data_IF_834086609002
#
_entry.id   IF_834086609002
#
_cell.length_a   1.000
_cell.length_b   1.000
_cell.length_c   1.000
_cell.angle_alpha   90.00
_cell.angle_beta   90.00
_cell.angle_gamma   90.00
#
_symmetry.space_group_name_H-M   'P 1'
#
loop_
_entity.id
_entity.type
_entity.pdbx_description
1 polymer ?
#
# COMPACT_ATOMS: atom_id res chain seq x y z
N UNK A 1 -7.39 -26.81 -9.21
CA UNK A 1 -7.54 -26.06 -7.34
C UNK A 1 -8.71 -25.47 -8.17
N UNK A 2 -9.97 -25.18 -7.26
CA UNK A 2 -10.57 -23.87 -7.23
C UNK A 2 -9.91 -22.97 -6.43
N UNK A 3 -10.05 -21.40 -6.92
CA UNK A 3 -9.38 -20.63 -6.08
C UNK A 3 -10.76 -20.02 -5.06
N UNK A 4 -10.37 -19.82 -3.93
CA UNK A 4 -10.94 -18.88 -3.19
C UNK A 4 -11.80 -18.04 -3.47
N UNK A 5 -12.70 -17.79 -2.94
CA UNK A 5 -13.58 -16.21 -3.48
C UNK A 5 -12.19 -14.99 -2.65
N UNK A 6 -12.40 -14.36 -3.36
CA UNK A 6 -11.18 -13.20 -3.01
C UNK A 6 -12.02 -11.37 -3.35
N UNK A 7 -11.73 -10.44 -1.99
CA UNK A 7 -12.21 -9.20 -2.44
C UNK A 7 -11.04 -8.96 -2.78
N UNK A 8 -10.27 -7.63 -3.62
CA UNK A 8 -9.36 -7.00 -3.77
C UNK A 8 -9.75 -5.61 -3.98
N UNK A 9 -8.58 -5.23 -3.07
CA UNK A 9 -8.16 -3.69 -3.32
C UNK A 9 -7.88 -3.32 -4.58
N UNK A 10 -8.49 -1.67 -5.17
CA UNK A 10 -8.43 -1.75 -6.77
C UNK A 10 -8.15 -0.07 -6.42
N UNK A 11 -6.82 0.09 -6.46
CA UNK A 11 -6.01 1.58 -6.72
C UNK A 11 -5.45 2.24 -7.41
N UNK A 12 -5.59 3.11 -7.61
CA UNK A 12 -5.49 4.29 -8.97
C UNK A 12 -3.80 3.97 -9.02
N UNK A 13 -3.00 4.19 -10.57
CA UNK A 13 -1.80 4.48 -10.87
C UNK A 13 -1.18 5.07 -11.87
N UNK A 14 -0.79 6.59 -11.62
CA UNK A 14 -0.33 6.76 -12.88
C UNK A 14 0.15 6.68 -13.58
N UNK A 15 1.38 6.00 -13.14
CA UNK A 15 2.25 5.50 -13.96
C UNK A 15 2.77 3.84 -13.53
N UNK A 16 2.58 2.99 -14.33
CA UNK A 16 2.56 1.11 -13.83
C UNK A 16 4.08 1.04 -13.25
N UNK A 17 4.85 1.55 -14.50
CA UNK A 17 6.35 1.67 -14.05
C UNK A 17 6.63 1.65 -12.24
N UNK A 18 6.56 2.72 -12.30
CA UNK A 18 6.69 3.94 -11.07
C UNK A 18 6.05 2.85 -9.84
N UNK A 19 4.38 2.58 -10.27
CA UNK A 19 3.92 1.89 -8.87
C UNK A 19 4.71 0.54 -8.99
N UNK A 20 4.94 -0.31 -9.67
CA UNK A 20 5.62 -1.50 -8.94
C UNK A 20 7.41 -1.15 -8.71
N UNK A 21 7.88 -0.29 -9.16
CA UNK A 21 9.50 -0.26 -8.66
C UNK A 21 9.07 0.69 -7.17
N UNK A 22 8.01 0.96 -6.65
CA UNK A 22 7.53 1.74 -5.39
C UNK A 22 7.18 0.22 -4.47
N UNK A 23 6.57 -0.34 -4.73
CA UNK A 23 6.00 -1.82 -4.00
C UNK A 23 6.80 -2.63 -3.84
N UNK A 24 8.12 -2.53 -5.18
CA UNK A 24 9.20 -3.47 -5.15
C UNK A 24 10.01 -3.72 -4.13
N UNK A 25 10.30 -1.99 -3.49
CA UNK A 25 11.00 -1.86 -2.55
C UNK A 25 10.36 -2.26 -1.17
N UNK A 26 8.88 -2.33 -1.06
CA UNK A 26 8.21 -3.08 -0.17
C UNK A 26 8.02 -4.37 -0.06
N UNK A 27 8.33 -5.22 -0.43
CA UNK A 27 8.47 -6.61 -0.76
C UNK A 27 7.79 -7.40 -1.84
N UNK A 28 6.71 -6.34 -2.39
CA UNK A 28 5.86 -7.19 -3.22
C UNK A 28 6.10 -6.87 -4.38
N UNK A 29 5.64 -8.39 -5.64
CA UNK A 29 5.96 -8.79 -6.78
C UNK A 29 4.71 -8.63 -7.93
N UNK A 30 5.44 -7.99 -9.24
CA UNK A 30 4.14 -7.68 -10.32
C UNK A 30 3.99 -9.69 -10.70
N UNK A 31 2.46 -9.73 -10.44
CA UNK A 31 2.50 -11.36 -10.63
C UNK A 31 1.29 -10.78 -12.41
N UNK A 32 1.03 -9.50 -13.24
CA UNK A 32 0.08 -9.39 -14.33
C UNK A 32 0.59 -7.44 -14.30
N UNK A 33 0.48 -8.03 -15.69
CA UNK A 33 -0.02 -6.50 -15.76
C UNK A 33 -0.36 -6.51 -17.40
N UNK A 34 -1.72 -5.48 -18.28
CA UNK A 34 -1.69 -5.10 -19.29
C UNK A 34 -1.85 -3.61 -19.35
N UNK A 35 -1.96 -3.26 -20.18
CA UNK A 35 -2.12 -2.08 -20.72
C UNK A 35 -3.05 -0.64 -19.38
N UNK A 36 -4.00 -1.37 -19.09
CA UNK A 36 -4.63 -0.55 -17.97
C UNK A 36 -4.48 -1.46 -16.66
N UNK A 37 -4.26 -2.69 -16.34
CA UNK A 37 -4.29 -3.23 -14.92
C UNK A 37 -3.03 -3.97 -14.66
N UNK A 38 -2.93 -4.06 -13.64
CA UNK A 38 -1.63 -4.33 -13.02
C UNK A 38 -2.22 -5.14 -11.83
N UNK A 39 -1.30 -6.20 -10.87
CA UNK A 39 -1.52 -6.87 -9.98
C UNK A 39 -0.27 -7.07 -9.48
N UNK A 40 0.09 -6.66 -7.97
CA UNK A 40 0.82 -6.69 -7.04
C UNK A 40 0.82 -7.85 -6.10
N UNK A 41 1.61 -8.53 -5.52
CA UNK A 41 1.09 -9.32 -4.64
C UNK A 41 2.46 -9.52 -3.29
N UNK A 42 2.42 -9.83 -2.19
CA UNK A 42 3.42 -9.68 -1.01
C UNK A 42 2.82 -10.23 -0.19
N UNK A 43 3.24 -11.63 -0.20
CA UNK A 43 2.55 -13.08 0.80
C UNK A 43 1.51 -13.17 0.33
N UNK A 44 0.33 -12.98 1.15
CA UNK A 44 -1.43 -12.77 1.05
C UNK A 44 -2.05 -11.52 0.78
N UNK A 45 -0.99 -10.57 1.07
CA UNK A 45 -1.70 -9.39 0.29
C UNK A 45 -1.85 -9.00 -1.23
N UNK A 46 -2.53 -8.91 -1.73
CA UNK A 46 -2.91 -8.76 -3.31
C UNK A 46 -3.70 -7.47 -3.79
N UNK A 47 -2.92 -6.82 -4.00
CA UNK A 47 -3.77 -5.45 -4.94
C UNK A 47 -3.49 -5.07 -6.26
N UNK A 48 -4.78 -4.52 -6.45
CA UNK A 48 -4.52 -4.83 -8.34
C UNK A 48 -4.66 -2.97 -8.53
N UNK A 49 -4.45 -2.90 -9.41
CA UNK A 49 -4.59 -1.44 -10.27
C UNK A 49 -4.65 -1.16 -11.02
N UNK A 50 -5.66 0.17 -11.83
CA UNK A 50 -6.26 0.50 -12.66
C UNK A 50 -5.16 2.04 -13.21
N UNK A 51 -5.16 1.99 -14.35
CA UNK A 51 -4.08 3.31 -14.86
C UNK A 51 -4.90 4.28 -14.45
N UNK A 52 -4.41 5.50 -14.44
CA UNK A 52 -5.59 6.93 -14.11
C UNK A 52 -4.09 7.79 -14.04
N UNK A 53 -3.71 8.48 -15.36
CA UNK A 53 -2.90 9.43 -15.36
C UNK A 53 -2.78 10.67 -15.18
N UNK A 54 -4.64 10.87 -14.93
CA UNK A 54 -4.55 12.65 -14.48
C UNK A 54 -4.87 12.58 -12.97
N UNK A 55 -4.48 11.70 -12.25
CA UNK A 55 -5.25 11.57 -11.11
C UNK A 55 -4.11 13.03 -10.35
N UNK A 56 -4.36 13.92 -9.77
CA UNK A 56 -3.98 14.41 -8.30
C UNK A 56 -3.86 14.37 -7.35
N UNK A 57 -2.45 13.43 -6.88
CA UNK A 57 -2.03 12.92 -5.78
C UNK A 57 -2.75 14.05 -4.30
N UNK A 58 -2.46 15.28 -4.80
CA UNK A 58 -2.91 15.90 -3.34
C UNK A 58 -4.51 15.88 -3.16
N UNK A 59 -5.35 15.03 -4.00
CA UNK A 59 -6.69 14.91 -3.98
C UNK A 59 -7.39 14.23 -4.02
N UNK A 60 -6.39 13.13 -4.20
CA UNK A 60 -7.24 11.64 -3.96
C UNK A 60 -7.31 10.87 -2.70
N UNK A 61 -8.83 10.60 -2.79
CA UNK A 61 -9.39 9.72 -1.71
C UNK A 61 -9.44 8.58 -1.64
N UNK A 62 -8.41 8.03 -2.80
CA UNK A 62 -8.40 6.47 -2.75
C UNK A 62 -8.18 5.74 -1.62
N UNK A 63 -8.30 4.72 -0.82
CA UNK A 63 -7.37 3.89 0.03
C UNK A 63 -7.75 2.59 0.48
N UNK A 64 -6.94 1.90 1.49
CA UNK A 64 -7.46 0.14 1.94
C UNK A 64 -6.87 0.43 2.86
N UNK A 65 -6.72 -0.68 3.48
CA UNK A 65 -6.24 -1.32 4.50
C UNK A 65 -5.32 -2.62 4.46
N UNK A 66 -4.27 -2.50 4.97
CA UNK A 66 -3.19 -3.50 4.97
C UNK A 66 -3.32 -4.17 6.18
N UNK A 67 -4.27 -5.46 6.69
CA UNK A 67 -4.19 -5.89 7.82
C UNK A 67 -3.36 -6.84 7.82
N UNK A 68 -1.92 -6.89 9.04
CA UNK A 68 -0.15 -7.64 9.00
C UNK A 68 -0.55 -8.16 10.60
N UNK A 69 0.35 -9.16 10.29
CA UNK A 69 0.93 -9.55 11.39
C UNK A 69 2.37 -8.84 12.30
N UNK A 70 2.79 -8.18 11.47
CA UNK A 70 4.25 -7.15 12.22
C UNK A 70 4.14 -6.23 11.30
N UNK A 71 3.27 -5.03 11.65
CA UNK A 71 3.48 -3.87 11.22
C UNK A 71 4.75 -3.09 11.76
N UNK A 72 5.15 -3.36 12.19
CA UNK A 72 6.47 -2.84 12.76
C UNK A 72 7.37 -3.33 12.12
N UNK A 73 8.06 -4.30 11.63
CA UNK A 73 8.16 -4.80 10.30
C UNK A 73 8.51 -4.37 9.31
N UNK A 74 6.85 -4.09 8.94
CA UNK A 74 7.10 -3.43 7.89
C UNK A 74 6.95 -1.88 7.40
N UNK A 75 7.34 -1.00 8.78
CA UNK A 75 7.08 0.16 8.78
C UNK A 75 8.79 0.38 8.88
N UNK A 76 9.54 -0.72 9.07
CA UNK A 76 11.18 -0.32 8.91
C UNK A 76 11.21 -0.60 7.65
N UNK A 77 10.98 -1.72 7.08
CA UNK A 77 11.02 -1.80 5.47
C UNK A 77 10.77 -0.91 4.86
N UNK A 78 9.44 -0.06 5.10
CA UNK A 78 9.29 1.09 4.02
C UNK A 78 10.06 2.53 5.02
N UNK A 79 10.27 2.61 5.71
CA UNK A 79 11.65 3.97 5.79
C UNK A 79 12.83 3.86 5.45
N UNK A 80 13.57 2.17 5.32
CA UNK A 80 15.07 1.77 4.43
C UNK A 80 14.74 1.66 3.22
N UNK A 81 13.53 1.86 2.84
CA UNK A 81 13.03 2.51 1.11
C UNK A 81 13.16 3.72 0.86
N UNK A 82 13.37 4.36 1.96
CA UNK A 82 13.49 6.53 1.92
C UNK A 82 12.11 6.67 1.91
N UNK A 83 11.16 6.33 2.48
CA UNK A 83 10.07 7.13 2.53
C UNK A 83 9.80 7.75 3.73
N UNK A 84 9.83 9.15 3.59
CA UNK A 84 10.14 9.62 4.49
C UNK A 84 9.28 9.92 5.71
N UNK A 85 9.12 9.80 7.04
CA UNK A 85 8.12 9.98 8.16
C UNK A 85 7.90 11.06 8.14
N UNK A 86 6.79 11.98 7.81
CA UNK A 86 6.85 13.16 7.89
C UNK A 86 4.73 13.57 7.47
N UNK A 87 4.58 14.68 7.78
CA UNK A 87 3.15 15.12 7.25
C UNK A 87 2.79 15.53 6.37
N UNK A 88 3.50 15.75 5.51
CA UNK A 88 3.30 16.21 4.14
C UNK A 88 4.28 15.95 2.66
N UNK A 89 2.93 15.57 1.72
CA UNK A 89 3.82 15.48 0.62
C UNK A 89 3.63 13.50 0.88
N UNK A 90 4.07 13.15 -0.40
CA UNK A 90 3.52 11.79 -0.78
C UNK A 90 5.28 11.66 -1.95
N UNK A 91 5.55 9.90 -1.67
CA UNK A 91 5.17 9.17 -0.44
C UNK A 91 5.36 9.64 0.84
N UNK A 92 4.84 9.14 1.99
CA UNK A 92 5.42 9.42 3.38
C UNK A 92 4.56 8.31 4.01
N UNK A 93 4.98 8.16 5.32
CA UNK A 93 4.53 7.38 6.23
C UNK A 93 4.29 7.64 7.63
N UNK A 94 3.30 7.08 8.83
CA UNK A 94 3.07 7.44 9.70
C UNK A 94 3.23 5.96 10.65
N UNK A 95 4.20 6.65 11.64
CA UNK A 95 4.89 5.37 12.76
C UNK A 95 3.39 4.65 13.21
N UNK A 96 3.63 3.56 13.43
CA UNK A 96 2.63 2.85 14.04
C UNK A 96 2.73 3.27 15.54
N UNK A 97 1.42 3.08 16.43
CA UNK A 97 0.73 3.22 17.34
C UNK A 97 0.03 2.72 17.93
N UNK A 98 0.24 2.54 19.30
CA UNK A 98 -1.14 1.76 19.89
C UNK A 98 -2.35 2.61 20.16
N UNK A 99 -3.54 1.80 19.81
CA UNK A 99 -4.95 2.54 19.53
C UNK A 99 -5.90 2.36 20.95
N UNK A 100 -6.56 2.89 21.70
CA UNK A 100 -7.13 2.70 23.13
C UNK A 100 -8.13 1.02 22.50
N UNK A 101 -8.21 0.67 21.34
CA UNK A 101 -9.40 -0.14 21.30
C UNK A 101 -8.06 -1.32 21.14
N UNK A 102 -7.15 -1.20 21.47
CA UNK A 102 -5.81 -2.46 21.48
C UNK A 102 -5.03 -2.52 20.06
N UNK A 103 -5.62 -2.45 18.96
CA UNK A 103 -4.49 -2.76 18.01
C UNK A 103 -3.76 -1.56 17.69
N UNK A 104 -2.22 -1.74 17.03
CA UNK A 104 -1.54 -1.11 16.43
C UNK A 104 -1.98 -0.67 15.30
N UNK A 105 -1.74 0.55 14.73
CA UNK A 105 -2.07 1.36 13.28
C UNK A 105 -1.10 2.19 13.33
N UNK A 106 -0.50 2.20 11.78
CA UNK A 106 0.03 3.42 10.78
C UNK A 106 -0.45 3.50 9.44
N UNK A 107 0.59 3.99 8.61
CA UNK A 107 0.03 4.54 7.83
C UNK A 107 1.29 4.60 7.06
N UNK A 108 0.68 4.53 5.33
CA UNK A 108 1.97 4.72 4.56
C UNK A 108 0.52 5.65 3.22
N UNK A 109 1.41 6.82 3.04
CA UNK A 109 0.49 7.47 1.35
C UNK A 109 1.52 7.12 0.44
N UNK A 110 1.17 6.09 -1.08
CA UNK A 110 2.15 6.20 -1.52
C UNK A 110 2.56 7.19 -2.60
N UNK A 111 3.28 7.22 -3.79
CA UNK A 111 3.50 8.42 -4.82
C UNK A 111 2.52 8.65 -5.51
N UNK A 112 1.14 8.49 -5.38
CA UNK A 112 -0.10 8.25 -5.95
C UNK A 112 -1.32 9.00 -5.09
N UNK A 113 -0.98 9.32 -3.80
CA UNK A 113 -1.60 9.49 -2.77
C UNK A 113 -2.82 8.76 -2.21
N UNK A 114 -2.60 7.53 -2.52
CA UNK A 114 -3.36 6.68 -2.35
C UNK A 114 -2.77 6.22 -0.52
N UNK A 115 -3.68 6.37 0.59
CA UNK A 115 -3.95 6.06 1.89
C UNK A 115 -3.81 4.41 2.00
N UNK A 116 -2.76 3.95 2.50
CA UNK A 116 -2.98 2.64 3.01
C UNK A 116 -2.69 2.40 4.63
N UNK A 117 -3.26 2.19 5.57
CA UNK A 117 -3.80 2.01 6.83
C UNK A 117 -2.74 0.49 6.91
N UNK A 118 -1.92 0.36 8.02
CA UNK A 118 -1.71 -0.48 8.24
C UNK A 118 -1.77 -0.55 9.85
N UNK A 119 -2.82 -1.67 9.56
CA UNK A 119 -3.46 -2.00 11.03
C UNK A 119 -3.07 -3.60 11.62
N UNK A 120 -2.68 -3.50 12.53
CA UNK A 120 -1.73 -4.98 13.60
C UNK A 120 -2.97 -4.64 14.44
N UNK A 121 -3.52 -6.23 14.36
CA UNK A 121 -4.75 -6.56 15.51
C UNK A 121 -3.72 -7.68 16.58
N UNK A 122 -4.43 -6.55 17.78
CA UNK A 122 -3.67 -7.75 18.74
C UNK A 122 -4.67 -8.55 19.89
N UNK A 123 -4.33 -9.92 19.57
CA UNK A 123 -5.26 -10.45 20.44
C UNK A 123 -5.00 -11.10 21.44
#
# INVERSE_FOLDING_TARGET
MAMTDLATPNLPSREFEATARFYGQLGFEETWRDAGWMILKRGDLWVEFFLFPDLDPATSSFSCCFRMDDIGSFFTTITSAGVPETTAGWPRTHRPKREPWGGIVGALIDPDGTLIRLVQTIS
#
